data_IF_288700752466
#
_entry.id   IF_288700752466
#
_cell.length_a   1.000
_cell.length_b   1.000
_cell.length_c   1.000
_cell.angle_alpha   90.00
_cell.angle_beta   90.00
_cell.angle_gamma   90.00
#
_symmetry.space_group_name_H-M   'P 1'
#
loop_
_entity.id
_entity.type
_entity.pdbx_description
1 polymer ?
#
# COMPACT_ATOMS: atom_id res chain seq x y z
N UNK A 1 31.98 20.59 -0.25
CA UNK A 1 31.47 20.17 -1.46
C UNK A 1 31.40 18.49 -1.81
N UNK A 2 30.27 18.25 -1.40
CA UNK A 2 30.04 16.98 -1.78
C UNK A 2 30.17 16.32 -3.06
N UNK A 3 31.48 15.29 -2.35
CA UNK A 3 31.81 14.35 -3.96
C UNK A 3 30.34 14.06 -5.02
N UNK A 4 30.11 14.32 -6.52
CA UNK A 4 29.20 13.84 -6.86
C UNK A 4 29.35 12.38 -6.57
N UNK A 5 29.98 11.77 -7.28
CA UNK A 5 30.44 10.28 -6.68
C UNK A 5 30.09 9.41 -5.67
N UNK A 6 30.43 10.13 -4.38
CA UNK A 6 29.85 9.30 -3.14
C UNK A 6 28.23 9.47 -2.92
N UNK A 7 27.77 10.44 -3.51
CA UNK A 7 26.32 10.92 -3.85
C UNK A 7 25.70 9.65 -4.47
N UNK A 8 26.42 9.04 -5.77
CA UNK A 8 25.94 8.07 -6.66
C UNK A 8 26.16 6.67 -5.80
N UNK A 9 27.04 6.16 -5.51
CA UNK A 9 27.65 5.22 -4.80
C UNK A 9 26.53 5.11 -3.93
N UNK A 10 25.80 5.75 -2.66
CA UNK A 10 25.43 5.55 -1.59
C UNK A 10 23.98 4.93 -2.48
N UNK A 11 23.35 6.19 -3.54
CA UNK A 11 22.10 5.79 -4.13
C UNK A 11 22.13 4.43 -4.69
N UNK A 12 23.38 4.01 -5.68
CA UNK A 12 22.94 2.72 -5.75
C UNK A 12 23.50 1.58 -5.62
N UNK A 13 23.96 1.57 -4.04
CA UNK A 13 23.99 0.40 -3.44
C UNK A 13 22.94 0.46 -2.41
N UNK A 14 21.99 1.46 -2.14
CA UNK A 14 21.01 1.38 -1.25
C UNK A 14 19.97 0.61 -2.41
N UNK A 15 19.94 0.82 -3.25
CA UNK A 15 19.22 0.60 -4.37
C UNK A 15 19.19 -1.41 -4.22
N UNK A 16 20.63 -1.74 -4.67
CA UNK A 16 21.29 -2.71 -4.61
C UNK A 16 20.76 -4.12 -3.55
N UNK A 17 21.30 -2.93 -2.52
CA UNK A 17 20.43 -4.02 -0.93
C UNK A 17 19.21 -4.12 -0.56
N UNK A 18 18.38 -3.07 -1.38
CA UNK A 18 16.90 -3.18 -1.10
C UNK A 18 16.61 -4.11 -1.58
N UNK A 19 16.93 -4.76 -2.98
CA UNK A 19 16.78 -5.69 -3.92
C UNK A 19 17.18 -7.29 -3.13
N UNK A 20 18.34 -7.02 -2.25
CA UNK A 20 18.99 -8.44 -1.38
C UNK A 20 17.80 -8.15 -0.01
N UNK A 21 17.01 -7.20 0.55
CA UNK A 21 16.55 -7.51 1.51
C UNK A 21 15.52 -8.07 0.86
N UNK A 22 14.75 -7.85 0.03
CA UNK A 22 13.38 -8.47 -0.55
C UNK A 22 13.80 -9.82 -0.60
N UNK A 23 14.94 -10.59 -1.07
CA UNK A 23 15.29 -11.77 -1.79
C UNK A 23 15.51 -11.90 0.05
N UNK A 24 16.36 -11.69 0.70
CA UNK A 24 16.43 -12.41 2.59
C UNK A 24 15.11 -12.11 2.82
N UNK A 25 14.18 -11.42 2.98
CA UNK A 25 12.80 -11.24 3.05
C UNK A 25 11.83 -12.24 2.67
N UNK A 26 12.10 -13.38 1.95
CA UNK A 26 11.32 -14.58 1.48
C UNK A 26 12.24 -15.74 1.85
N UNK A 27 13.49 -15.08 2.33
CA UNK A 27 13.81 -16.45 3.15
C UNK A 27 13.56 -16.10 4.69
N UNK A 28 14.11 -15.38 5.28
CA UNK A 28 13.67 -15.41 6.54
C UNK A 28 12.47 -15.04 7.17
N UNK A 29 11.30 -14.96 6.31
CA UNK A 29 9.91 -13.77 6.31
C UNK A 29 10.14 -12.92 7.88
N UNK A 30 11.19 -12.28 7.51
CA UNK A 30 11.63 -10.80 8.17
C UNK A 30 11.06 -9.70 6.82
N UNK A 31 10.30 -8.92 7.37
CA UNK A 31 10.00 -8.03 6.00
C UNK A 31 10.52 -6.73 6.03
N UNK A 32 10.59 -6.87 4.47
CA UNK A 32 11.99 -5.71 4.18
C UNK A 32 12.24 -4.53 4.61
N UNK A 33 10.71 -4.03 5.25
CA UNK A 33 10.85 -2.94 5.45
C UNK A 33 12.03 -2.97 6.99
N UNK A 34 11.94 -3.64 8.03
CA UNK A 34 12.63 -4.06 9.31
C UNK A 34 13.97 -3.63 8.44
N UNK A 35 14.34 -4.61 7.35
CA UNK A 35 16.05 -3.95 7.25
C UNK A 35 16.31 -2.80 6.87
N UNK A 36 15.70 -2.33 6.02
CA UNK A 36 15.20 -0.99 5.72
C UNK A 36 15.89 0.42 6.60
N UNK A 37 14.43 -0.34 7.32
CA UNK A 37 14.66 1.08 8.46
C UNK A 37 16.02 0.78 9.31
N UNK A 38 16.60 -0.34 9.58
CA UNK A 38 17.70 -0.97 10.32
C UNK A 38 18.99 -0.39 9.68
N UNK A 39 18.72 -0.29 7.63
CA UNK A 39 20.29 0.45 7.69
C UNK A 39 20.21 2.27 7.68
N UNK A 40 19.06 2.27 7.66
CA UNK A 40 19.18 3.99 8.14
C UNK A 40 19.46 4.38 9.38
N UNK A 41 18.75 3.58 10.34
CA UNK A 41 19.65 3.59 12.04
C UNK A 41 20.70 3.43 12.08
N UNK A 42 21.43 2.52 10.98
CA UNK A 42 22.52 2.01 11.54
C UNK A 42 23.59 3.44 10.35
N UNK A 43 23.36 3.82 9.50
CA UNK A 43 23.58 4.91 8.78
C UNK A 43 23.87 6.28 9.42
N UNK A 44 23.12 6.58 10.54
CA UNK A 44 23.17 7.51 11.60
C UNK A 44 23.97 7.08 12.41
N UNK A 45 24.24 6.06 12.54
CA UNK A 45 25.31 5.85 13.82
C UNK A 45 26.65 5.94 13.05
N UNK A 46 26.70 6.10 11.87
CA UNK A 46 28.05 6.16 11.13
C UNK A 46 28.41 7.63 10.98
N UNK A 47 27.13 8.35 10.17
CA UNK A 47 27.32 9.61 10.04
C UNK A 47 27.38 10.60 11.26
N UNK A 48 26.93 10.09 12.72
CA UNK A 48 26.99 10.97 13.83
C UNK A 48 28.75 10.43 14.17
N UNK A 49 29.04 9.83 14.21
CA UNK A 49 31.00 8.70 14.17
C UNK A 49 31.74 9.89 13.47
N UNK A 50 31.10 9.80 11.85
CA UNK A 50 32.32 10.72 11.14
C UNK A 50 32.22 12.23 11.45
N UNK A 51 31.17 12.62 11.70
CA UNK A 51 30.66 14.16 12.12
C UNK A 51 30.04 14.94 10.76
N UNK A 52 29.78 13.79 9.91
CA UNK A 52 28.89 14.51 9.03
C UNK A 52 27.83 15.25 9.10
N UNK A 53 27.64 16.79 8.78
CA UNK A 53 26.62 17.23 9.01
C UNK A 53 25.63 16.95 7.46
N UNK A 54 24.68 16.32 7.78
CA UNK A 54 23.29 16.00 7.19
C UNK A 54 22.73 16.95 6.97
N UNK A 55 22.44 17.79 5.60
CA UNK A 55 22.16 18.20 5.16
C UNK A 55 20.64 18.24 5.64
N UNK A 56 19.35 19.09 5.50
CA UNK A 56 18.06 18.75 6.34
C UNK A 56 17.28 18.29 4.90
N UNK A 57 16.76 17.14 5.34
CA UNK A 57 15.87 16.16 4.39
C UNK A 57 14.97 16.27 4.65
N UNK A 58 14.66 17.53 5.07
CA UNK A 58 12.61 17.77 5.08
C UNK A 58 12.30 18.12 3.81
N UNK A 59 13.10 18.64 2.82
CA UNK A 59 12.52 18.78 1.77
C UNK A 59 12.38 17.66 0.70
N UNK A 60 13.69 16.98 0.32
CA UNK A 60 13.23 15.75 -0.20
C UNK A 60 12.53 14.48 0.74
N UNK A 61 12.49 14.70 1.55
CA UNK A 61 11.32 13.56 2.52
C UNK A 61 10.39 14.19 1.51
N UNK A 62 9.99 15.19 2.27
CA UNK A 62 8.16 15.48 1.52
C UNK A 62 8.03 15.96 0.09
N UNK A 63 8.84 15.71 -0.64
CA UNK A 63 8.57 15.40 -2.29
C UNK A 63 8.36 14.10 -2.71
N UNK A 64 9.54 13.06 -1.80
CA UNK A 64 9.47 12.03 -2.14
C UNK A 64 7.82 11.24 -1.38
N UNK A 65 7.29 11.81 -0.38
CA UNK A 65 6.50 11.79 0.32
C UNK A 65 5.28 11.80 -0.38
N UNK A 66 5.10 13.23 -1.31
CA UNK A 66 4.01 13.53 -2.38
C UNK A 66 3.97 12.28 -3.70
N UNK A 67 4.93 12.23 -4.07
CA UNK A 67 5.21 11.11 -5.30
C UNK A 67 4.94 9.56 -4.20
N UNK A 68 5.57 9.00 -3.51
CA UNK A 68 5.04 8.06 -2.89
C UNK A 68 3.78 7.70 -2.60
N UNK A 69 3.18 8.86 -2.21
CA UNK A 69 1.66 8.45 -1.85
C UNK A 69 0.56 8.22 -3.48
N UNK A 70 1.35 9.19 -4.21
CA UNK A 70 0.56 9.19 -5.63
C UNK A 70 0.86 7.70 -6.04
N UNK A 71 2.00 7.29 -5.98
CA UNK A 71 2.60 5.76 -6.69
C UNK A 71 2.03 4.76 -5.68
N UNK A 72 2.01 4.43 -4.70
CA UNK A 72 1.08 3.37 -3.90
C UNK A 72 -0.34 3.99 -3.69
N UNK A 73 -1.11 4.57 -3.89
CA UNK A 73 -2.60 4.85 -4.20
C UNK A 73 -2.66 3.86 -5.62
N UNK A 74 -2.02 4.81 -6.60
CA UNK A 74 -2.16 3.84 -7.75
C UNK A 74 -1.35 2.43 -8.07
N UNK A 75 -0.64 2.11 -7.03
CA UNK A 75 -0.15 0.53 -7.22
C UNK A 75 -1.16 -0.38 -6.62
N UNK A 76 -2.21 0.54 -5.01
CA UNK A 76 -3.25 -0.25 -4.67
C UNK A 76 -4.33 -0.73 -5.17
N UNK A 77 -4.59 0.63 -5.94
CA UNK A 77 -5.79 0.87 -7.27
C UNK A 77 -5.67 -0.39 -8.90
N UNK A 78 -4.44 -0.43 -9.30
CA UNK A 78 -4.12 -1.74 -9.97
C UNK A 78 -4.20 -3.00 -9.59
N UNK A 79 -3.93 -3.08 -8.07
CA UNK A 79 -4.49 -4.20 -7.82
C UNK A 79 -5.92 -4.71 -7.63
N UNK A 80 -6.97 -3.74 -7.36
CA UNK A 80 -8.06 -4.00 -7.38
C UNK A 80 -9.14 -4.91 -8.54
N UNK A 81 -9.35 -5.81 -8.87
CA UNK A 81 -9.73 -6.75 -10.19
C UNK A 81 -11.14 -6.73 -9.69
N UNK A 82 -11.93 -6.05 -9.94
CA UNK A 82 -13.94 -6.62 -10.63
C UNK A 82 -13.88 -7.84 -10.85
N UNK A 83 -13.81 -8.85 -10.52
CA UNK A 83 -14.26 -10.21 -10.92
C UNK A 83 -15.45 -10.39 -10.36
N UNK A 84 -17.40 -10.80 -11.01
CA UNK A 84 -17.96 -11.35 -10.37
C UNK A 84 -18.00 -12.22 -9.59
N UNK A 85 -17.35 -13.41 -10.10
CA UNK A 85 -16.84 -14.71 -8.85
C UNK A 85 -16.44 -14.30 -7.56
N UNK A 86 -15.67 -13.69 -7.62
CA UNK A 86 -15.07 -12.72 -6.19
C UNK A 86 -15.54 -12.02 -5.20
N UNK A 87 -16.97 -11.59 -5.84
CA UNK A 87 -17.91 -10.21 -5.25
C UNK A 87 -17.43 -10.43 -3.71
N UNK A 88 -18.13 -11.83 -3.20
CA UNK A 88 -18.30 -11.65 -1.85
C UNK A 88 -16.83 -11.75 -1.12
N UNK A 89 -15.61 -12.54 -1.78
CA UNK A 89 -14.49 -11.65 -1.23
C UNK A 89 -13.97 -10.20 -1.19
N UNK A 90 -14.29 -9.34 -2.01
CA UNK A 90 -14.27 -7.90 -2.27
C UNK A 90 -15.33 -7.21 -1.89
N UNK A 91 -16.20 -7.86 -1.18
CA UNK A 91 -17.09 -7.36 -0.47
C UNK A 91 -17.09 -7.56 1.29
N UNK A 92 -16.45 -8.80 1.62
CA UNK A 92 -15.82 -9.46 3.06
C UNK A 92 -14.94 -8.55 2.92
N UNK A 93 -13.59 -8.23 2.41
CA UNK A 93 -12.55 -7.74 2.49
C UNK A 93 -13.11 -5.92 2.98
N UNK A 94 -14.12 -5.31 2.07
CA UNK A 94 -13.92 -4.11 2.16
C UNK A 94 -15.08 -3.73 3.36
N UNK A 95 -15.85 -4.41 3.86
CA UNK A 95 -16.59 -4.38 4.82
C UNK A 95 -15.82 -4.49 6.03
N UNK A 96 -14.77 -5.34 5.82
CA UNK A 96 -13.42 -6.10 7.37
C UNK A 96 -12.87 -4.30 7.37
N UNK A 97 -12.34 -4.29 5.94
CA UNK A 97 -11.47 -2.94 6.28
C UNK A 97 -11.85 -1.55 6.61
N UNK A 98 -13.54 -1.28 5.92
CA UNK A 98 -13.73 0.08 6.89
C UNK A 98 -14.14 -0.24 8.57
N UNK A 99 -14.63 -1.41 8.77
CA UNK A 99 -14.73 -1.78 10.24
C UNK A 99 -13.77 -1.87 11.45
N UNK A 100 -12.83 -2.67 10.37
CA UNK A 100 -11.62 -2.74 11.26
C UNK A 100 -10.86 -1.21 11.65
N UNK A 101 -10.76 -0.50 10.45
CA UNK A 101 -10.62 1.04 10.55
C UNK A 101 -10.91 2.16 11.33
N UNK A 102 -12.34 1.73 10.94
CA UNK A 102 -13.15 3.02 11.96
C UNK A 102 -13.10 2.70 13.40
N UNK A 103 -13.27 1.37 13.83
CA UNK A 103 -13.08 1.18 15.50
C UNK A 103 -12.09 1.21 16.01
N UNK A 104 -10.88 0.72 15.03
CA UNK A 104 -9.62 1.29 15.76
C UNK A 104 -9.34 2.68 15.98
N UNK A 105 -9.34 3.25 14.39
CA UNK A 105 -9.41 4.51 15.18
C UNK A 105 -9.51 5.41 16.27
N UNK A 106 -11.20 5.05 16.45
CA UNK A 106 -12.01 5.59 17.34
C UNK A 106 -11.18 5.14 18.58
N UNK A 107 -10.60 3.77 18.67
CA UNK A 107 -10.41 3.42 20.36
C UNK A 107 -8.98 3.74 20.38
N UNK A 108 -7.96 4.29 18.82
CA UNK A 108 -6.55 4.89 19.23
C UNK A 108 -6.69 5.73 19.32
N UNK A 109 -7.47 7.01 19.46
CA UNK A 109 -8.22 8.45 19.36
C UNK A 109 -8.51 8.50 21.07
N UNK A 110 -9.20 7.61 21.62
CA UNK A 110 -9.29 7.20 23.19
C UNK A 110 -8.04 7.32 23.94
N UNK A 111 -6.74 6.16 23.27
CA UNK A 111 -6.10 6.04 23.92
C UNK A 111 -5.11 7.01 23.91
N UNK A 112 -4.98 7.31 22.74
CA UNK A 112 -3.86 9.39 22.36
C UNK A 112 -4.78 10.19 23.33
N UNK A 113 -6.05 10.49 23.30
CA UNK A 113 -7.00 11.45 23.89
C UNK A 113 -6.54 11.79 25.64
N UNK A 114 -6.49 10.37 26.36
CA UNK A 114 -6.03 10.09 27.66
C UNK A 114 -5.02 9.68 28.17
N UNK A 115 -3.75 9.41 27.60
CA UNK A 115 -2.43 9.22 27.63
C UNK A 115 -1.49 10.20 26.86
N UNK A 116 -1.75 11.05 26.19
CA UNK A 116 -1.07 12.20 25.66
C UNK A 116 -1.42 13.61 25.61
N UNK A 117 -0.92 14.03 26.47
CA UNK A 117 -0.57 15.40 27.10
C UNK A 117 -0.71 16.70 25.48
N UNK A 118 -0.41 15.87 24.52
CA UNK A 118 -0.35 16.75 23.10
C UNK A 118 -1.68 17.09 22.66
N UNK A 119 -2.83 16.26 23.24
CA UNK A 119 -4.00 16.68 22.34
C UNK A 119 -5.29 16.88 23.33
N UNK A 120 -5.27 18.24 22.73
CA UNK A 120 -6.47 19.24 23.78
C UNK A 120 -8.09 18.76 23.67
N UNK A 121 -8.11 17.95 22.20
CA UNK A 121 -9.67 17.64 21.92
C UNK A 121 -9.83 16.47 21.32
N UNK A 122 -10.60 15.49 21.61
CA UNK A 122 -11.09 14.54 20.96
C UNK A 122 -10.99 14.24 19.60
N UNK A 123 -11.04 15.39 18.98
CA UNK A 123 -11.57 15.58 17.32
C UNK A 123 -10.29 15.58 16.86
N UNK A 124 -8.99 16.47 17.58
CA UNK A 124 -7.98 16.48 16.70
C UNK A 124 -7.02 14.64 17.57
N UNK A 125 -7.33 14.00 18.38
CA UNK A 125 -7.12 12.77 18.66
C UNK A 125 -7.90 11.58 17.84
N UNK A 126 -8.86 11.66 16.97
CA UNK A 126 -9.33 11.35 16.25
C UNK A 126 -8.58 11.06 14.88
N UNK A 127 -7.83 12.76 14.33
CA UNK A 127 -7.33 12.57 13.18
C UNK A 127 -6.03 12.03 13.55
N UNK A 128 -5.41 12.24 14.90
CA UNK A 128 -3.72 12.18 14.69
C UNK A 128 -4.03 10.14 15.17
N UNK A 129 -5.32 9.45 15.39
CA UNK A 129 -5.33 8.27 15.77
C UNK A 129 -5.03 7.76 13.84
N UNK A 130 -5.50 8.34 12.88
CA UNK A 130 -5.89 7.70 11.43
C UNK A 130 -4.47 7.09 10.82
N UNK A 131 -3.07 7.70 10.88
CA UNK A 131 -2.23 6.68 10.41
C UNK A 131 -2.06 5.70 11.17
N UNK A 132 -2.05 5.66 12.48
CA UNK A 132 -2.07 4.35 13.59
C UNK A 132 -2.85 3.72 12.93
N UNK A 133 -4.14 3.85 12.85
CA UNK A 133 -4.80 3.13 12.47
C UNK A 133 -5.11 1.91 10.89
N UNK A 134 -4.23 2.63 9.94
CA UNK A 134 -3.95 2.15 8.71
C UNK A 134 -3.38 0.83 8.68
N UNK A 135 -3.90 -0.38 7.77
CA UNK A 135 -2.70 -1.87 7.92
C UNK A 135 -2.13 -1.13 6.26
N UNK A 136 -1.15 -1.31 6.35
CA UNK A 136 0.06 -1.03 4.97
C UNK A 136 0.09 -2.32 4.11
N UNK A 137 -0.36 -1.95 3.06
CA UNK A 137 -0.62 -2.82 1.99
C UNK A 137 0.93 -3.04 1.33
N UNK A 138 1.75 -2.29 1.70
CA UNK A 138 3.25 -1.88 0.91
C UNK A 138 3.92 -2.90 1.50
N UNK A 139 3.39 -3.40 2.87
CA UNK A 139 3.88 -4.38 3.71
C UNK A 139 3.61 -5.51 3.25
N UNK A 140 2.10 -6.16 3.25
CA UNK A 140 1.28 -7.01 3.52
C UNK A 140 0.96 -7.79 2.06
N UNK A 141 1.56 -7.22 0.49
CA UNK A 141 1.74 -7.87 -0.49
C UNK A 141 2.93 -8.35 -0.59
N UNK A 142 4.39 -8.37 -0.54
CA UNK A 142 5.34 -9.10 -0.41
C UNK A 142 5.52 -9.66 0.52
N UNK A 143 4.64 -10.04 2.09
CA UNK A 143 4.89 -10.96 3.07
C UNK A 143 3.93 -12.01 3.07
N UNK A 144 2.72 -11.92 1.88
CA UNK A 144 1.81 -13.00 2.38
C UNK A 144 1.64 -13.70 1.25
N UNK A 145 2.81 -13.45 0.28
CA UNK A 145 3.31 -14.82 -0.80
C UNK A 145 3.20 -16.42 -0.49
N UNK A 146 3.42 -16.64 0.84
CA UNK A 146 3.63 -17.69 1.32
C UNK A 146 2.33 -18.51 1.68
N UNK A 147 1.00 -17.67 1.78
CA UNK A 147 -0.07 -17.69 2.38
C UNK A 147 -0.86 -18.74 1.13
N UNK A 148 -2.06 -19.41 1.67
CA UNK A 148 -3.01 -20.12 0.95
C UNK A 148 -3.81 -19.13 -0.09
N UNK A 149 -3.97 -19.66 -1.33
CA UNK A 149 -4.43 -18.38 -2.58
C UNK A 149 -5.44 -17.41 -1.77
N UNK A 150 -6.92 -18.21 -1.21
CA UNK A 150 -7.85 -17.66 -0.63
C UNK A 150 -7.56 -16.59 0.70
N UNK A 151 -6.77 -16.76 1.69
CA UNK A 151 -6.34 -16.07 2.40
C UNK A 151 -5.09 -14.95 1.56
N UNK A 152 -4.18 -15.09 1.14
CA UNK A 152 -3.28 -13.64 0.60
C UNK A 152 -4.52 -13.12 -0.13
N UNK A 153 -5.21 -13.22 -1.21
CA UNK A 153 -5.80 -12.89 -1.95
C UNK A 153 -6.70 -11.57 -0.88
N UNK A 154 -7.50 -12.12 0.28
CA UNK A 154 -7.89 -11.53 0.73
C UNK A 154 -7.53 -10.73 2.05
N UNK A 155 -6.21 -10.89 2.07
CA UNK A 155 -5.48 -9.87 2.91
C UNK A 155 -4.76 -8.53 2.13
N UNK A 156 -4.54 -9.45 0.78
CA UNK A 156 -3.86 -8.13 -0.21
C UNK A 156 -5.38 -6.77 -0.16
N UNK A 157 -6.47 -7.19 -0.46
CA UNK A 157 -7.67 -6.66 -1.12
C UNK A 157 -7.89 -5.70 0.06
N UNK A 158 -7.47 -6.42 1.24
CA UNK A 158 -8.22 -5.80 2.89
C UNK A 158 -7.13 -4.71 3.23
N UNK A 159 -5.68 -5.23 3.14
CA UNK A 159 -4.37 -4.04 3.33
C UNK A 159 -4.67 -2.78 2.08
N UNK A 160 -4.85 -3.32 1.13
CA UNK A 160 -4.84 -2.21 -0.18
C UNK A 160 -6.23 -1.45 0.29
N UNK A 161 -7.24 -1.65 0.43
CA UNK A 161 -9.08 -1.28 0.85
C UNK A 161 -8.86 0.25 2.41
N UNK A 162 -7.37 -1.00 3.32
CA UNK A 162 -7.34 -0.28 4.43
C UNK A 162 -6.71 0.95 3.88
N UNK A 163 -5.98 1.32 3.41
CA UNK A 163 -4.75 1.81 2.64
C UNK A 163 -5.61 3.52 2.13
N UNK A 164 -6.68 3.27 1.24
CA UNK A 164 -7.96 3.55 0.25
C UNK A 164 -8.36 4.47 1.55
N UNK A 165 -8.91 3.73 2.28
CA UNK A 165 -9.92 4.05 3.52
C UNK A 165 -9.42 5.10 3.92
N UNK A 166 -8.09 4.59 4.71
CA UNK A 166 -7.37 6.03 5.59
C UNK A 166 -6.78 7.02 5.10
N UNK A 167 -6.61 7.22 4.20
CA UNK A 167 -6.23 7.93 3.05
C UNK A 167 -7.42 9.19 2.59
N UNK A 168 -8.37 8.59 2.54
CA UNK A 168 -9.86 9.23 2.18
C UNK A 168 -10.28 9.55 3.69
N UNK A 169 -10.39 9.00 4.66
CA UNK A 169 -10.63 9.63 6.23
C UNK A 169 -9.82 10.56 6.23
N UNK A 170 -8.51 10.45 5.84
CA UNK A 170 -7.52 11.59 6.68
C UNK A 170 -8.33 13.05 5.54
N UNK A 171 -8.26 12.92 4.97
CA UNK A 171 -8.75 13.53 3.41
C UNK A 171 -9.70 14.38 3.87
N UNK A 172 -10.48 13.66 4.19
CA UNK A 172 -11.99 13.90 4.48
C UNK A 172 -12.31 14.64 5.76
N UNK A 173 -11.12 14.60 6.33
CA UNK A 173 -10.99 15.16 8.23
C UNK A 173 -10.26 16.49 7.72
N UNK A 174 -9.73 16.82 6.83
CA UNK A 174 -9.18 17.91 6.53
C UNK A 174 -9.90 19.06 5.97
N UNK A 175 -10.98 18.81 5.35
CA UNK A 175 -11.95 19.28 4.43
C UNK A 175 -12.85 20.78 5.52
N UNK A 176 -12.11 21.92 5.39
CA UNK A 176 -12.70 22.93 5.66
C UNK A 176 -14.02 23.19 4.93
N UNK A 177 -15.63 23.13 5.51
CA UNK A 177 -16.52 23.55 4.69
C UNK A 177 -16.71 25.21 4.48
N UNK A 178 -16.64 25.82 3.55
CA UNK A 178 -17.26 27.38 3.12
C UNK A 178 -18.06 27.38 3.87
N UNK A 179 -18.38 29.09 3.87
CA UNK A 179 -19.09 29.36 4.55
C UNK A 179 -20.55 29.43 4.16
N UNK A 180 -21.32 29.03 5.27
CA UNK A 180 -23.01 28.61 5.44
C UNK A 180 -23.40 27.12 4.21
N UNK A 181 -22.37 26.17 4.49
CA UNK A 181 -22.19 25.13 4.46
C UNK A 181 -22.27 23.93 5.97
N UNK A 182 -23.00 22.76 5.71
CA UNK A 182 -22.44 21.91 7.04
C UNK A 182 -21.45 20.60 6.10
N UNK A 183 -20.74 19.96 7.44
CA UNK A 183 -19.94 19.53 7.13
C UNK A 183 -20.00 18.76 6.17
N UNK A 184 -21.19 17.70 6.37
CA UNK A 184 -21.85 17.08 5.51
C UNK A 184 -22.33 16.92 4.23
N UNK A 185 -22.14 18.27 4.16
CA UNK A 185 -22.50 18.61 2.62
C UNK A 185 -21.40 18.63 1.84
N UNK A 186 -20.09 19.15 2.62
CA UNK A 186 -19.12 19.99 2.31
C UNK A 186 -18.30 18.59 1.70
N UNK A 187 -18.28 17.35 2.43
CA UNK A 187 -17.39 16.32 2.11
C UNK A 187 -18.35 15.45 1.05
N UNK A 188 -19.67 15.68 1.13
CA UNK A 188 -20.59 14.81 0.10
C UNK A 188 -20.20 15.42 -1.42
N UNK A 189 -19.87 17.01 -1.23
CA UNK A 189 -19.79 17.30 -2.57
C UNK A 189 -18.62 17.53 -2.95
N UNK A 190 -17.82 17.29 -2.55
CA UNK A 190 -15.92 16.98 -2.80
C UNK A 190 -16.05 15.30 -3.17
N UNK A 191 -16.70 14.54 -2.42
CA UNK A 191 -16.73 13.48 -2.81
C UNK A 191 -17.30 13.07 -4.02
N UNK A 192 -18.53 13.48 -4.51
CA UNK A 192 -19.02 13.35 -5.96
C UNK A 192 -18.45 14.62 -7.18
N UNK A 193 -17.82 15.37 -6.55
CA UNK A 193 -17.26 16.25 -7.88
C UNK A 193 -15.48 15.42 -8.21
N UNK A 194 -14.85 14.58 -6.93
CA UNK A 194 -13.76 13.74 -7.14
C UNK A 194 -14.08 12.72 -7.91
N UNK A 195 -15.21 12.18 -8.00
CA UNK A 195 -15.55 11.27 -8.49
C UNK A 195 -15.88 11.20 -9.56
N UNK A 196 -16.50 12.47 -10.07
CA UNK A 196 -17.04 12.81 -11.56
C UNK A 196 -15.40 13.22 -12.08
N UNK A 197 -15.12 13.87 -11.40
CA UNK A 197 -13.71 14.59 -12.22
C UNK A 197 -12.24 13.19 -12.85
N UNK A 198 -12.52 12.32 -11.61
CA UNK A 198 -11.74 10.90 -11.79
C UNK A 198 -12.28 9.95 -13.19
N UNK A 199 -13.36 9.85 -13.48
CA UNK A 199 -14.10 9.39 -14.13
C UNK A 199 -13.45 10.00 -15.49
N UNK A 200 -14.38 11.51 -15.67
CA UNK A 200 -14.27 11.77 -17.32
C UNK A 200 -12.26 11.94 -17.24
N UNK A 201 -11.74 12.45 -15.97
CA UNK A 201 -9.87 11.87 -16.75
C UNK A 201 -9.51 10.92 -16.67
N UNK A 202 -9.83 9.77 -16.50
CA UNK A 202 -9.56 8.14 -16.29
C UNK A 202 -9.93 7.93 -18.30
N UNK A 203 -11.11 8.29 -18.47
CA UNK A 203 -11.27 8.45 -19.90
C UNK A 203 -10.90 8.99 -21.15
N UNK A 204 -10.25 10.40 -20.82
CA UNK A 204 -9.56 11.17 -21.57
C UNK A 204 -8.02 10.88 -21.45
N UNK A 205 -7.60 9.70 -19.93
CA UNK A 205 -6.27 9.45 -20.51
C UNK A 205 -6.20 8.28 -21.05
N UNK A 206 -7.41 7.27 -20.85
CA UNK A 206 -7.01 5.94 -21.87
C UNK A 206 -7.07 6.18 -23.45
N UNK A 207 -8.21 7.17 -23.66
CA UNK A 207 -7.96 7.72 -25.03
C UNK A 207 -6.83 8.26 -25.62
N UNK A 208 -6.26 9.68 -24.88
CA UNK A 208 -5.05 10.10 -24.92
C UNK A 208 -3.56 8.89 -25.21
N UNK A 209 -3.91 7.72 -24.63
CA UNK A 209 -2.59 6.61 -24.43
C UNK A 209 -3.08 5.54 -25.60
N UNK A 210 -3.98 5.89 -25.59
CA UNK A 210 -4.45 5.04 -27.15
C UNK A 210 -4.06 5.36 -28.17
N UNK A 211 -4.02 7.09 -28.43
CA UNK A 211 -3.34 7.61 -29.47
C UNK A 211 -1.82 7.93 -29.36
N UNK A 212 -1.50 7.49 -28.87
CA UNK A 212 0.06 7.91 -28.71
C UNK A 212 0.72 6.84 -29.12
N UNK A 213 1.81 6.75 -30.26
CA UNK A 213 2.36 5.67 -30.53
C UNK A 213 3.96 5.78 -30.63
N UNK A 214 4.37 6.63 -29.37
CA UNK A 214 5.81 6.42 -29.37
C UNK A 214 6.50 5.81 -28.31
N UNK A 215 7.64 5.17 -27.88
CA UNK A 215 7.95 4.21 -26.94
C UNK A 215 7.99 4.75 -25.70
N UNK A 216 8.36 6.04 -25.49
CA UNK A 216 8.34 6.40 -24.20
C UNK A 216 7.56 6.79 -23.72
N UNK A 217 6.55 6.48 -23.03
CA UNK A 217 5.31 6.69 -22.45
C UNK A 217 5.40 6.75 -21.06
N UNK A 218 7.06 6.43 -20.29
CA UNK A 218 7.10 6.67 -18.78
C UNK A 218 7.22 8.04 -17.99
N UNK A 219 7.55 8.75 -18.75
CA UNK A 219 7.57 10.18 -18.14
C UNK A 219 6.17 10.80 -18.81
N UNK A 220 5.64 10.99 -19.73
CA UNK A 220 4.38 11.32 -20.08
C UNK A 220 3.43 10.57 -19.02
N UNK A 221 3.63 9.48 -18.47
CA UNK A 221 2.84 8.86 -16.95
C UNK A 221 2.98 9.49 -15.97
N UNK A 222 3.90 9.91 -15.70
CA UNK A 222 4.57 9.97 -14.28
C UNK A 222 3.78 11.56 -14.54
N UNK A 223 4.21 12.67 -15.43
CA UNK A 223 3.51 13.90 -15.82
C UNK A 223 2.30 14.33 -15.52
N UNK A 224 1.49 13.29 -16.37
CA UNK A 224 0.08 13.03 -16.23
C UNK A 224 -0.32 12.85 -14.71
N UNK A 225 -0.05 12.05 -13.84
CA UNK A 225 0.09 11.87 -12.94
C UNK A 225 0.40 13.05 -11.94
N UNK A 226 1.00 13.52 -11.88
CA UNK A 226 1.90 14.77 -11.33
C UNK A 226 0.85 16.08 -11.41
N UNK A 227 0.44 15.99 -12.41
CA UNK A 227 -0.94 16.88 -13.27
C UNK A 227 -1.78 16.77 -12.41
N UNK A 228 -2.39 15.53 -12.61
CA UNK A 228 -3.34 15.14 -12.01
C UNK A 228 -3.76 15.73 -10.08
N UNK A 229 -2.58 14.60 -9.73
CA UNK A 229 -2.16 15.27 -8.63
C UNK A 229 -2.20 16.83 -8.33
N UNK A 230 -1.16 17.49 -9.11
CA UNK A 230 -1.31 19.20 -8.46
C UNK A 230 -2.82 19.84 -8.62
N UNK A 231 -3.56 19.67 -10.01
CA UNK A 231 -5.17 19.93 -10.04
C UNK A 231 -5.68 19.55 -9.57
N UNK A 232 -5.65 18.32 -8.74
CA UNK A 232 -6.38 17.93 -7.47
C UNK A 232 -6.73 18.92 -5.95
N UNK A 233 -4.91 19.01 -5.91
CA UNK A 233 -5.28 19.69 -4.60
C UNK A 233 -5.12 21.53 -4.96
N UNK A 234 -4.77 22.02 -6.15
CA UNK A 234 -5.17 23.54 -6.73
C UNK A 234 -6.00 23.70 -6.19
N UNK A 235 -7.28 22.61 -6.41
CA UNK A 235 -8.75 22.84 -6.81
C UNK A 235 -10.10 22.71 -5.48
N UNK A 236 -9.05 22.47 -4.63
CA UNK A 236 -9.03 21.81 -2.84
C UNK A 236 -9.80 20.21 -3.17
N UNK A 237 -9.73 19.96 -4.58
CA UNK A 237 -10.48 18.29 -4.53
C UNK A 237 -9.44 16.88 -3.78
N UNK A 238 -9.52 15.89 -3.31
CA UNK A 238 -8.96 14.96 -2.69
C UNK A 238 -8.09 14.27 -4.23
N UNK A 239 -7.04 15.06 -4.57
CA UNK A 239 -6.07 14.68 -5.40
C UNK A 239 -5.59 13.14 -5.26
N UNK A 240 -5.93 12.50 -4.01
CA UNK A 240 -5.69 10.90 -3.55
C UNK A 240 -6.70 9.94 -4.56
N UNK A 241 -7.99 10.46 -4.06
CA UNK A 241 -8.70 9.43 -4.62
C UNK A 241 -9.30 10.21 -6.25
N UNK A 242 -8.55 10.91 -6.85
CA UNK A 242 -8.69 11.38 -8.21
C UNK A 242 -7.33 9.76 -9.00
N UNK A 243 -6.67 9.67 -8.27
CA UNK A 243 -5.86 8.76 -8.60
C UNK A 243 -6.09 7.10 -8.25
N UNK A 244 -6.51 7.31 -7.50
CA UNK A 244 -7.32 6.05 -6.98
C UNK A 244 -8.37 5.39 -8.23
N UNK A 245 -9.12 6.60 -8.37
CA UNK A 245 -10.32 6.03 -9.36
C UNK A 245 -10.33 5.65 -10.78
N UNK A 246 -8.85 6.63 -11.06
CA UNK A 246 -7.83 6.48 -12.36
C UNK A 246 -7.25 4.88 -12.33
N UNK A 247 -7.02 4.66 -11.51
CA UNK A 247 -6.12 3.25 -11.45
C UNK A 247 -6.86 2.49 -11.28
N UNK A 248 -8.40 2.13 -10.86
CA UNK A 248 -9.41 1.56 -10.71
C UNK A 248 -10.19 1.32 -12.33
N UNK A 249 -10.13 2.56 -12.91
CA UNK A 249 -10.71 2.23 -14.12
C UNK A 249 -9.86 1.82 -14.59
N UNK A 250 -8.82 2.07 -14.99
CA UNK A 250 -7.70 1.89 -15.66
C UNK A 250 -7.15 -0.09 -15.86
N UNK A 251 -7.59 -0.18 -14.05
CA UNK A 251 -7.41 -1.84 -14.06
C UNK A 251 -8.51 -2.56 -14.65
N UNK A 252 -9.92 -1.75 -14.15
CA UNK A 252 -11.20 -2.56 -14.93
C UNK A 252 -11.80 -2.04 -16.39
N UNK A 253 -11.51 -2.00 -17.19
CA UNK A 253 -11.82 -1.57 -18.17
C UNK A 253 -12.83 -1.99 -19.02
N UNK A 254 -12.86 -3.46 -18.75
CA UNK A 254 -13.65 -4.18 -19.21
C UNK A 254 -15.46 -4.05 -18.27
N UNK A 255 -15.18 -2.99 -17.04
CA UNK A 255 -16.68 -3.00 -16.83
C UNK A 255 -16.83 -1.69 -17.03
N UNK A 256 -15.74 -0.59 -16.73
CA UNK A 256 -15.85 0.92 -17.32
C UNK A 256 -16.36 1.23 -19.17
N UNK A 257 -15.72 0.50 -19.55
CA UNK A 257 -15.46 0.77 -21.20
C UNK A 257 -16.81 -0.24 -22.03
N UNK A 258 -17.83 0.16 -21.68
CA UNK A 258 -18.94 -0.64 -22.70
C UNK A 258 -19.64 0.25 -23.25
N UNK A 259 -20.66 -0.33 -24.20
CA UNK A 259 -21.47 -0.10 -25.03
C UNK A 259 -20.63 1.60 -26.55
N UNK A 260 -21.13 2.14 -26.38
CA UNK A 260 -20.48 3.06 -27.32
C UNK A 260 -18.59 3.60 -27.07
N UNK A 261 -18.13 3.76 -26.11
CA UNK A 261 -16.90 3.61 -25.28
C UNK A 261 -16.28 2.47 -25.94
N UNK A 262 -16.43 1.42 -26.05
CA UNK A 262 -16.08 0.00 -26.25
C UNK A 262 -15.64 0.12 -28.15
N UNK A 263 -16.63 1.15 -29.07
CA UNK A 263 -16.05 1.33 -30.18
C UNK A 263 -14.66 2.17 -30.49
N UNK A 264 -14.29 3.28 -29.30
CA UNK A 264 -13.32 3.91 -29.53
C UNK A 264 -11.56 3.65 -29.12
N UNK A 265 -12.14 2.27 -28.32
CA UNK A 265 -11.08 1.75 -27.71
C UNK A 265 -10.48 0.37 -28.12
N UNK A 266 -9.13 -0.27 -28.64
CA UNK A 266 -8.50 -1.09 -28.92
C UNK A 266 -8.00 -2.24 -27.27
N UNK A 267 -8.96 -3.08 -27.05
CA UNK A 267 -8.90 -3.82 -25.89
C UNK A 267 -7.67 -4.28 -26.01
N UNK A 268 -7.12 -4.56 -26.79
CA UNK A 268 -5.62 -5.26 -27.03
C UNK A 268 -5.14 -4.20 -26.44
N UNK A 269 -5.01 -3.09 -27.28
CA UNK A 269 -3.74 -1.93 -26.64
C UNK A 269 -3.96 -1.08 -25.20
N UNK A 270 -4.82 -1.43 -24.21
CA UNK A 270 -5.52 -1.03 -23.65
C UNK A 270 -4.83 -2.22 -22.18
N UNK A 271 -4.65 -3.19 -22.79
CA UNK A 271 -4.28 -4.23 -21.75
C UNK A 271 -2.31 -4.25 -21.85
N UNK A 272 -1.57 -3.75 -23.28
CA UNK A 272 -0.87 -3.47 -23.20
C UNK A 272 -0.65 -2.24 -22.52
N UNK A 273 -0.78 -1.08 -22.14
CA UNK A 273 -0.78 0.28 -21.37
C UNK A 273 -0.74 -0.20 -20.19
N UNK A 274 -2.06 -0.92 -19.69
CA UNK A 274 -1.98 -1.43 -18.64
C UNK A 274 -0.65 -1.63 -17.54
N UNK A 275 -0.26 -3.08 -18.33
CA UNK A 275 0.90 -3.99 -18.38
C UNK A 275 2.19 -3.27 -17.91
N UNK A 276 2.25 -1.86 -18.82
CA UNK A 276 3.50 -1.23 -18.66
C UNK A 276 3.72 -0.72 -17.16
N UNK A 277 1.93 -0.09 -17.48
CA UNK A 277 1.89 1.27 -15.90
C UNK A 277 1.80 0.06 -14.38
N UNK A 278 1.47 -0.85 -14.75
CA UNK A 278 1.76 -2.01 -13.48
C UNK A 278 3.19 -2.26 -13.38
N UNK A 279 4.07 -2.45 -14.42
CA UNK A 279 5.32 -2.54 -14.23
C UNK A 279 5.89 -1.01 -13.67
N UNK A 280 5.63 -0.19 -14.18
CA UNK A 280 6.36 1.44 -14.11
C UNK A 280 5.91 1.77 -12.48
N UNK A 281 4.83 1.26 -12.08
CA UNK A 281 3.96 1.83 -10.93
C UNK A 281 4.62 1.03 -9.68
N UNK A 282 4.77 -0.75 -10.15
CA UNK A 282 5.66 -1.53 -9.12
C UNK A 282 7.26 -0.90 -9.03
N UNK A 283 7.82 -0.79 -9.49
CA UNK A 283 8.90 -0.24 -10.04
C UNK A 283 9.32 1.41 -9.28
N UNK A 284 8.86 1.93 -9.35
CA UNK A 284 9.17 3.27 -9.30
C UNK A 284 8.54 3.30 -7.54
N UNK A 285 7.36 2.25 -6.94
CA UNK A 285 6.89 2.61 -5.51
C UNK A 285 8.05 1.42 -4.93
N UNK A 286 8.88 0.28 -5.26
CA UNK A 286 9.53 -0.23 -4.58
C UNK A 286 10.92 0.86 -4.26
N UNK A 287 11.31 1.52 -5.66
CA UNK A 287 12.29 2.49 -5.35
C UNK A 287 11.99 3.53 -4.48
N UNK A 288 11.13 4.23 -3.70
CA UNK A 288 10.29 5.50 -2.81
C UNK A 288 9.92 4.89 -1.66
N UNK A 289 9.47 3.83 -1.52
CA UNK A 289 9.52 3.22 -0.34
C UNK A 289 10.56 2.44 0.04
N UNK A 290 11.93 2.25 -0.46
CA UNK A 290 13.24 2.04 -0.11
C UNK A 290 14.40 3.22 0.36
N UNK A 291 13.73 3.97 -0.47
CA UNK A 291 14.78 5.56 0.42
C UNK A 291 13.89 6.09 1.44
N UNK A 292 12.43 5.95 1.56
CA UNK A 292 11.97 6.69 2.42
C UNK A 292 11.83 5.69 3.64
N UNK A 293 11.67 4.22 3.67
CA UNK A 293 12.10 3.69 4.86
C UNK A 293 13.58 4.10 5.31
N UNK A 294 14.48 4.09 4.41
CA UNK A 294 15.76 4.22 4.95
C UNK A 294 15.89 5.27 5.33
N UNK A 295 15.77 6.65 4.95
CA UNK A 295 15.43 8.33 5.71
C UNK A 295 14.48 8.24 6.42
N UNK A 296 13.33 7.18 6.80
CA UNK A 296 12.86 7.39 7.97
C UNK A 296 13.88 6.68 9.46
N UNK A 297 14.71 5.66 9.26
CA UNK A 297 15.30 4.84 9.85
C UNK A 297 16.51 6.52 10.03
N UNK A 298 17.40 6.69 9.45
CA UNK A 298 18.31 8.13 9.10
C UNK A 298 17.77 9.33 10.61
N UNK A 299 16.85 9.54 10.36
CA UNK A 299 16.04 10.68 11.06
C UNK A 299 15.30 10.18 12.05
N UNK A 300 14.75 8.98 12.29
CA UNK A 300 14.38 8.50 13.56
C UNK A 300 15.07 9.03 14.91
N UNK A 301 13.75 10.02 15.48
CA UNK A 301 14.65 9.95 17.06
C UNK A 301 14.71 8.42 17.75
N UNK A 302 15.82 8.06 18.18
CA UNK A 302 16.05 7.12 18.98
C UNK A 302 16.10 7.26 20.03
N UNK A 303 16.18 8.67 21.10
CA UNK A 303 15.74 8.64 22.52
C UNK A 303 14.61 8.34 22.53
N UNK A 304 13.41 8.65 21.95
CA UNK A 304 11.93 8.67 21.89
C UNK A 304 11.74 7.37 22.04
N UNK A 305 12.59 5.93 21.63
CA UNK A 305 12.10 4.86 21.50
C UNK A 305 11.93 4.47 23.21
N UNK A 306 13.25 4.94 23.85
CA UNK A 306 12.89 4.29 25.27
C UNK A 306 12.16 5.39 26.12
N UNK A 307 11.64 6.42 25.76
CA UNK A 307 10.47 7.31 26.53
C UNK A 307 9.79 6.10 27.17
N UNK A 308 9.82 6.23 28.35
CA UNK A 308 8.27 5.38 29.04
C UNK A 308 6.69 5.42 28.82
N UNK A 309 6.62 7.08 28.31
CA UNK A 309 5.24 7.31 27.98
C UNK A 309 5.04 7.01 26.58
N UNK A 310 5.84 7.00 25.39
CA UNK A 310 5.92 6.76 24.06
C UNK A 310 5.57 4.81 24.28
N UNK A 311 6.49 4.06 25.17
CA UNK A 311 6.28 3.07 25.14
C UNK A 311 5.38 2.71 25.82
N UNK A 312 4.44 3.09 26.58
CA UNK A 312 2.97 2.95 27.27
C UNK A 312 1.85 3.21 26.09
N UNK A 313 1.98 4.07 25.88
CA UNK A 313 1.25 4.61 24.38
C UNK A 313 1.25 3.58 23.31
N UNK A 314 2.26 3.43 22.85
CA UNK A 314 2.87 2.73 22.01
C UNK A 314 2.06 0.75 22.09
N UNK A 315 1.98 0.38 23.32
CA UNK A 315 1.59 -0.92 23.94
C UNK A 315 0.11 -0.85 23.33
N UNK A 316 -0.59 0.70 24.37
CA UNK A 316 -1.88 0.27 24.46
C UNK A 316 -2.33 0.52 22.78
N UNK A 317 -1.41 1.58 21.87
CA UNK A 317 -2.17 1.30 20.57
C UNK A 317 -2.12 -0.50 20.18
N UNK A 318 -0.97 -0.79 20.10
CA UNK A 318 -1.08 -2.09 19.79
C UNK A 318 -2.30 -2.82 20.22
N UNK A 319 -2.00 -2.96 21.38
CA UNK A 319 -3.40 -3.86 21.84
C UNK A 319 -4.65 -3.64 21.26
N UNK A 320 -5.21 -2.19 21.33
CA UNK A 320 -6.11 -1.76 20.15
C UNK A 320 -6.40 -2.85 19.18
N UNK A 321 -4.96 -2.17 18.57
CA UNK A 321 -4.93 -2.94 17.15
C UNK A 321 -5.36 -4.34 16.74
N UNK A 322 -4.52 -4.96 17.43
CA UNK A 322 -4.65 -6.66 17.58
C UNK A 322 -6.10 -7.32 18.19
N UNK A 323 -6.82 -6.42 19.47
CA UNK A 323 -8.09 -6.99 19.76
C UNK A 323 -9.30 -6.74 19.20
N UNK A 324 -9.00 -5.36 17.87
CA UNK A 324 -9.92 -5.09 16.81
C UNK A 324 -9.72 -6.36 16.12
N UNK A 325 -8.70 -6.52 15.29
CA UNK A 325 -8.43 -7.05 14.15
C UNK A 325 -9.14 -8.53 14.52
N UNK A 326 -8.30 -9.23 15.64
CA UNK A 326 -9.44 -10.62 16.35
C UNK A 326 -10.98 -10.23 16.82
N UNK A 327 -11.45 -9.94 16.86
CA UNK A 327 -12.56 -9.60 17.20
C UNK A 327 -13.49 -9.59 15.79
N UNK A 328 -12.97 -8.52 14.82
CA UNK A 328 -13.67 -8.23 13.50
C UNK A 328 -13.49 -10.19 12.64
N UNK A 329 -11.92 -10.31 12.46
CA UNK A 329 -11.84 -11.55 11.64
C UNK A 329 -13.16 -12.72 12.26
N UNK A 330 -12.95 -13.00 13.57
CA UNK A 330 -13.68 -13.65 14.32
C UNK A 330 -15.41 -13.47 13.47
N UNK A 331 -16.01 -12.33 13.57
CA UNK A 331 -16.85 -12.03 12.57
C UNK A 331 -17.51 -12.55 11.46
N UNK A 332 -16.23 -11.98 10.59
CA UNK A 332 -16.60 -12.29 9.41
C UNK A 332 -16.08 -13.05 8.31
N UNK A 333 -15.03 -13.83 9.03
CA UNK A 333 -13.89 -15.56 8.48
C UNK A 333 -14.39 -16.33 9.52
N UNK A 334 -15.21 -17.09 9.51
CA UNK A 334 -15.83 -18.48 10.17
C UNK A 334 -14.81 -19.79 10.19
N UNK A 335 -13.29 -19.25 9.42
CA UNK A 335 -12.64 -20.24 9.04
C UNK A 335 -11.40 -20.13 10.16
N UNK A 336 -10.01 -21.33 10.62
CA UNK A 336 -9.02 -20.13 11.16
C UNK A 336 -8.45 -19.10 10.83
N UNK A 337 -8.63 -17.71 12.00
CA UNK A 337 -7.87 -16.84 11.55
C UNK A 337 -6.69 -16.88 11.93
N UNK A 338 -6.18 -17.59 11.90
CA UNK A 338 -4.58 -17.81 12.40
C UNK A 338 -4.11 -17.80 10.56
N UNK A 339 -3.06 -16.98 9.96
CA UNK A 339 -1.99 -16.13 10.82
C UNK A 339 -2.68 -14.62 10.68
N UNK A 340 -4.00 -14.92 9.97
CA UNK A 340 -4.11 -13.58 9.52
C UNK A 340 -4.90 -12.41 10.81
N UNK A 341 -4.71 -13.20 12.02
CA UNK A 341 -5.04 -12.19 13.16
C UNK A 341 -3.71 -11.15 13.64
N UNK A 342 -2.64 -11.80 13.22
CA UNK A 342 -0.93 -11.02 13.44
C UNK A 342 -0.95 -10.34 12.14
N UNK A 343 -1.54 -10.18 10.97
CA UNK A 343 -0.85 -9.54 10.09
C UNK A 343 -1.27 -8.09 10.29
N UNK A 344 -0.82 -7.13 10.65
CA UNK A 344 -2.02 -6.01 10.81
C UNK A 344 -0.47 -5.01 10.54
N UNK A 345 0.39 -5.14 9.65
CA UNK A 345 1.95 -3.90 9.70
C UNK A 345 1.44 -2.67 9.52
N UNK A 346 1.80 -1.67 9.87
CA UNK A 346 1.98 0.06 9.73
C UNK A 346 3.43 -0.19 8.89
N UNK A 347 3.28 1.14 8.12
CA UNK A 347 4.33 1.54 7.28
C UNK A 347 4.22 2.50 6.57
N UNK A 348 4.67 2.75 5.45
CA UNK A 348 4.82 3.95 4.40
C UNK A 348 3.59 5.00 4.58
N UNK A 349 2.04 4.56 4.75
CA UNK A 349 1.11 5.52 4.51
C UNK A 349 1.15 6.10 6.01
N UNK A 350 1.26 5.42 7.32
CA UNK A 350 1.12 5.67 8.82
C UNK A 350 2.34 6.76 8.73
N UNK A 351 3.54 7.25 8.19
CA UNK A 351 4.79 7.75 8.17
C UNK A 351 4.20 8.72 7.56
N UNK A 352 3.49 8.59 6.53
CA UNK A 352 3.18 9.82 5.87
C UNK A 352 2.09 11.03 5.91
N UNK A 353 1.31 9.97 6.59
CA UNK A 353 0.25 11.02 7.20
C UNK A 353 0.10 11.50 8.04
N UNK A 354 1.22 10.83 9.17
CA UNK A 354 1.70 11.88 9.99
C UNK A 354 2.69 13.21 9.82
N UNK A 355 3.33 13.19 9.01
CA UNK A 355 4.06 14.06 8.47
C UNK A 355 3.16 14.76 8.05
N UNK A 356 2.21 14.42 6.59
CA UNK A 356 1.40 15.54 6.31
C UNK A 356 0.36 16.61 7.71
N UNK A 357 -0.05 15.50 8.78
CA UNK A 357 -0.33 16.16 10.20
C UNK A 357 0.71 17.35 10.30
N UNK A 358 1.81 17.07 10.89
CA UNK A 358 3.11 18.09 11.17
C UNK A 358 3.21 19.04 10.36
N UNK A 359 3.12 18.90 8.84
CA UNK A 359 3.09 20.25 8.61
C UNK A 359 2.23 20.87 8.15
N UNK A 360 0.72 20.47 8.01
CA UNK A 360 -0.39 21.36 8.29
C UNK A 360 -0.87 22.02 9.16
N UNK A 361 -0.42 21.19 10.53
CA UNK A 361 -0.56 22.10 11.73
C UNK A 361 0.16 22.76 12.78
N UNK A 362 1.61 22.07 12.19
CA UNK A 362 2.84 22.81 12.95
C UNK A 362 3.33 22.20 14.28
N UNK A 363 2.66 21.36 14.66
CA UNK A 363 2.31 20.42 15.99
C UNK A 363 2.77 18.96 15.54
N UNK A 364 3.07 18.21 16.19
CA UNK A 364 3.72 17.12 17.01
C UNK A 364 2.85 16.40 17.43
N UNK A 365 1.81 15.32 16.65
CA UNK A 365 0.66 15.08 17.52
C UNK A 365 0.41 14.24 18.81
N UNK A 366 2.13 13.37 18.89
CA UNK A 366 2.48 12.17 19.57
C UNK A 366 4.03 12.24 19.59
N UNK A 367 4.44 12.15 20.55
CA UNK A 367 6.46 11.91 20.78
C UNK A 367 6.48 10.65 19.31
N UNK A 368 7.17 10.99 18.48
CA UNK A 368 8.10 10.40 16.97
C UNK A 368 8.37 8.59 17.46
N UNK A 369 8.45 8.39 18.57
CA UNK A 369 9.03 6.99 19.08
C UNK A 369 7.74 6.02 19.55
N UNK A 370 6.46 6.48 19.54
CA UNK A 370 5.16 6.18 19.63
C UNK A 370 4.93 5.63 18.06
N UNK A 371 4.83 6.42 17.03
CA UNK A 371 5.10 5.99 15.73
C UNK A 371 5.96 4.65 15.21
N UNK A 372 7.66 5.01 15.54
CA UNK A 372 8.74 3.74 15.06
C UNK A 372 8.03 2.94 16.08
N UNK A 373 8.02 3.21 17.34
CA UNK A 373 7.49 1.65 17.85
C UNK A 373 6.51 0.76 17.49
N UNK A 374 5.01 1.52 17.60
CA UNK A 374 4.07 1.17 16.86
C UNK A 374 4.50 0.28 15.40
N UNK A 375 4.75 1.36 14.57
CA UNK A 375 5.41 0.02 13.09
C UNK A 375 6.60 -0.49 13.20
N UNK A 376 7.35 -0.77 14.11
CA UNK A 376 8.63 -1.61 14.24
C UNK A 376 7.69 -2.88 14.81
N UNK A 377 6.59 -2.47 16.03
CA UNK A 377 5.99 -3.86 16.98
C UNK A 377 5.23 -4.36 15.81
N UNK A 378 4.15 -3.76 15.36
CA UNK A 378 3.12 -4.20 14.47
C UNK A 378 3.99 -5.33 13.55
N UNK A 379 5.11 -5.18 12.57
CA UNK A 379 5.44 -5.79 11.85
C UNK A 379 6.76 -7.11 12.93
N UNK A 380 7.01 -7.02 13.43
CA UNK A 380 7.73 -7.96 14.26
C UNK A 380 6.56 -8.84 14.70
N UNK A 381 5.22 -8.34 15.03
CA UNK A 381 4.28 -9.13 15.13
C UNK A 381 4.12 -10.10 14.22
N UNK A 382 4.03 -9.17 13.16
CA UNK A 382 3.49 -10.06 11.26
C UNK A 382 4.38 -10.90 11.21
N UNK A 383 5.76 -10.96 11.39
CA UNK A 383 6.69 -11.61 11.37
C UNK A 383 6.84 -12.38 12.33
N UNK A 384 6.49 -12.92 13.62
CA UNK A 384 6.24 -14.12 14.52
C UNK A 384 4.55 -15.28 13.87
N UNK A 385 3.89 -14.23 13.23
CA UNK A 385 2.45 -15.05 12.69
C UNK A 385 3.21 -15.62 11.24
N UNK A 386 3.96 -14.94 10.29
CA UNK A 386 4.52 -15.47 9.19
C UNK A 386 5.50 -17.36 9.62
N UNK A 387 6.15 -16.52 10.51
CA UNK A 387 7.38 -17.99 11.04
C UNK A 387 6.13 -19.15 11.31
N UNK A 388 5.34 -18.39 11.74
CA UNK A 388 4.10 -19.65 13.03
C UNK A 388 3.16 -20.50 12.49
N UNK A 389 2.97 -19.93 11.43
CA UNK A 389 2.60 -20.27 9.62
C UNK A 389 3.16 -21.49 8.63
N UNK A 390 4.49 -21.38 9.16
CA UNK A 390 5.24 -22.28 7.88
C UNK A 390 4.94 -23.65 7.80
N UNK A 391 4.43 -24.19 9.55
CA UNK A 391 4.63 -25.40 9.59
C UNK A 391 3.03 -26.39 8.88
N UNK A 392 1.57 -25.14 8.84
CA UNK A 392 0.63 -25.57 8.40
C UNK A 392 0.06 -25.70 6.86
N UNK A 393 0.86 -25.59 6.12
CA UNK A 393 1.01 -25.87 4.64
C UNK A 393 1.33 -26.94 4.15
N UNK A 394 1.82 -28.12 4.94
CA UNK A 394 2.30 -29.59 4.49
C UNK A 394 0.90 -30.35 5.25
N UNK A 395 0.19 -29.61 6.44
CA UNK A 395 -0.78 -30.76 7.06
C UNK A 395 -1.87 -30.34 6.34
N UNK A 396 -2.55 -29.11 5.52
CA UNK A 396 -3.36 -28.10 4.62
C UNK A 396 -3.30 -28.87 3.31
N UNK A 397 -2.18 -29.61 2.97
CA UNK A 397 -2.17 -29.79 1.40
C UNK A 397 -2.64 -31.63 1.91
N UNK A 398 -2.08 -32.48 2.97
CA UNK A 398 -2.41 -33.43 3.73
C UNK A 398 -3.88 -34.04 4.38
N UNK A 399 -4.38 -33.02 4.24
CA UNK A 399 -5.64 -32.53 4.73
C UNK A 399 -6.82 -32.83 3.40
N UNK A 400 -6.50 -32.06 2.72
CA UNK A 400 -7.00 -32.16 1.23
C UNK A 400 -6.84 -33.17 0.17
N UNK A 401 -5.21 -33.77 0.47
CA UNK A 401 -5.21 -35.03 -0.34
C UNK A 401 -5.77 -36.02 0.72
N UNK A 402 -6.30 -36.30 1.36
CA UNK A 402 -7.21 -37.21 2.04
C UNK A 402 -8.30 -37.33 1.38
N UNK A 403 -9.28 -36.12 1.36
CA UNK A 403 -10.59 -35.39 1.24
C UNK A 403 -10.65 -35.53 -0.16
N UNK A 404 -9.51 -35.28 -0.83
CA UNK A 404 -9.80 -35.27 -2.47
C UNK A 404 -9.52 -36.97 -2.90
N UNK A 405 -9.42 -37.54 -2.39
CA UNK A 405 -9.61 -39.28 -2.76
C UNK A 405 -11.09 -39.78 -2.46
N UNK A 406 -12.17 -39.13 -2.19
CA UNK A 406 -13.13 -39.21 -2.00
C UNK A 406 -14.15 -38.31 -3.28
N UNK A 407 -13.89 -37.43 -3.98
CA UNK A 407 -14.66 -36.57 -5.48
C UNK A 407 -13.62 -36.62 -5.93
N UNK A 408 -13.03 -37.35 -6.56
CA UNK A 408 -11.97 -37.33 -8.02
C UNK A 408 -12.97 -36.76 -8.95
N UNK A 409 -13.65 -36.33 -9.76
CA UNK A 409 -14.51 -36.15 -11.02
C UNK A 409 -14.44 -34.69 -11.66
N UNK A 410 -14.75 -33.63 -10.65
CA UNK A 410 -15.03 -32.64 -11.47
C UNK A 410 -13.97 -30.69 -11.13
N UNK A 411 -13.26 -30.96 -10.67
CA UNK A 411 -12.23 -29.81 -10.16
C UNK A 411 -10.52 -29.84 -10.59
N UNK A 412 -10.08 -30.90 -11.41
CA UNK A 412 -8.80 -30.43 -12.23
C UNK A 412 -8.71 -30.14 -13.63
N UNK A 413 -10.07 -29.71 -13.87
CA UNK A 413 -10.06 -29.04 -15.55
C UNK A 413 -9.85 -27.30 -15.18
N UNK A 414 -9.92 -26.75 -14.26
CA UNK A 414 -10.12 -25.18 -13.95
C UNK A 414 -8.76 -24.51 -13.68
N UNK A 415 -7.44 -25.28 -13.12
CA UNK A 415 -6.32 -25.26 -12.69
C UNK A 415 -5.09 -25.25 -13.05
N UNK A 416 -5.10 -25.93 -13.94
CA UNK A 416 -3.64 -25.92 -15.20
C UNK A 416 -3.68 -25.46 -16.75
N UNK A 417 -4.92 -24.23 -16.70
CA UNK A 417 -4.73 -23.85 -18.28
C UNK A 417 -4.23 -22.54 -18.06
N UNK A 418 -3.35 -21.90 -17.10
CA UNK A 418 -3.22 -20.60 -16.98
C UNK A 418 -1.45 -20.75 -16.68
N UNK A 419 -0.70 -21.74 -16.92
CA UNK A 419 0.59 -21.68 -17.33
C UNK A 419 1.46 -22.43 -18.14
N UNK A 420 0.61 -23.05 -19.47
CA UNK A 420 0.94 -23.84 -20.54
C UNK A 420 0.96 -22.77 -22.08
N UNK A 421 1.06 -21.49 -22.20
CA UNK A 421 1.07 -21.35 -22.96
C UNK A 421 2.55 -20.33 -23.41
N UNK A 422 2.86 -20.35 -22.99
CA UNK A 422 4.49 -19.90 -22.79
C UNK A 422 5.56 -20.79 -23.63
N UNK A 423 5.12 -21.69 -23.75
CA UNK A 423 6.27 -22.92 -24.43
C UNK A 423 6.05 -23.54 -26.01
N UNK A 424 4.80 -23.47 -26.29
CA UNK A 424 4.94 -24.09 -27.99
C UNK A 424 4.87 -23.14 -29.14
N UNK A 425 5.52 -21.86 -28.73
CA UNK A 425 5.32 -21.57 -29.97
C UNK A 425 7.16 -21.39 -30.65
N UNK A 426 8.35 -22.49 -29.84
CA UNK A 426 9.40 -22.23 -30.16
C UNK A 426 10.00 -23.69 -31.29
N UNK A 427 8.96 -24.54 -31.68
CA UNK A 427 9.61 -25.87 -32.01
C UNK A 427 9.04 -26.46 -33.83
N UNK A 428 8.54 -25.55 -34.87
CA UNK A 428 7.90 -26.15 -35.76
C UNK A 428 8.67 -25.01 -37.08
N UNK A 429 9.97 -25.15 -36.65
CA UNK A 429 10.54 -24.85 -38.46
C UNK A 429 12.04 -24.97 -38.20
N UNK A 430 11.90 -26.50 -39.05
CA UNK A 430 12.84 -27.29 -39.19
C UNK A 430 12.64 -28.68 -39.64
N UNK A 431 11.76 -28.67 -40.68
CA UNK A 431 11.95 -30.22 -41.33
C UNK A 431 10.90 -29.82 -42.53
N UNK A 432 11.45 -29.29 -43.92
CA UNK A 432 10.99 -29.46 -45.41
C UNK A 432 11.97 -28.95 -46.60
N UNK A 433 12.88 -29.65 -46.75
CA UNK A 433 14.20 -29.30 -47.47
C UNK A 433 15.06 -29.84 -47.94
N UNK A 434 14.88 -31.00 -48.55
CA UNK A 434 15.86 -31.98 -49.41
C UNK A 434 14.71 -32.82 -50.09
N UNK A 435 15.61 -32.80 -51.51
CA UNK A 435 15.01 -32.98 -52.55
C UNK A 435 14.89 -32.57 -53.98
N UNK A 436 15.58 -32.08 -54.72
CA UNK A 436 15.87 -32.19 -56.19
C UNK A 436 16.27 -30.86 -56.52
#
# INVERSE_FOLDING_TARGET
MEDPYLIIIIFSSLIVFSYLFTQMSRWTKIPSVIFLIGTGVALQYVVKFMDIEIPSLTQPLSLLGVVGLMMIVLEGALDIKIRRAKLKTIFAAFATSILILGLTNSLIAGVLFSLSDSVSTFSDAFLFAIPLSVVSSAIVIPSVHTLIPATKEFMILEATLSDIFGIMLFEFWLIEPHLGQSITEAISMNVIISVVVSVVLSYVMVYVFHKIKTEIKFFLFLAILALLFSVGEYMHYSALMIILIFGVVLNNTHVFFRGFLKRIINEVKVKEIRHEFVLITNETSFLIRTFFFVVFGLTMNLDGLVDPQAIVIAVAVMAVIYVIRILNLKVFIRSTIFPQMLIAPRGLVTILLFNKIVEHYGVVPFNEGVLALVIIGTNLVMMMGLISSGGSEDDFVKLHTKEGELDSGELVEGAIVDNTDVIQEGSTVNQLGGEN
#
